data_IF_821128372286
#
_entry.id   IF_821128372286
#
_cell.length_a   1.000
_cell.length_b   1.000
_cell.length_c   1.000
_cell.angle_alpha   90.00
_cell.angle_beta   90.00
_cell.angle_gamma   90.00
#
_symmetry.space_group_name_H-M   'P 1'
#
loop_
_entity.id
_entity.type
_entity.pdbx_description
1 polymer ?
#
# COMPACT_ATOMS: atom_id res chain seq x y z
N UNK A 1 -33.16 -27.33 -3.76
CA UNK A 1 -32.03 -27.19 -3.47
C UNK A 1 -31.56 -25.60 -2.66
N UNK A 2 -30.92 -26.59 -1.35
CA UNK A 2 -30.37 -24.79 -0.84
C UNK A 2 -29.12 -25.04 -0.64
N UNK A 3 -28.34 -24.30 -2.20
CA UNK A 3 -26.97 -24.04 -2.35
C UNK A 3 -26.50 -23.24 -1.31
N UNK A 4 -25.83 -23.45 -0.45
CA UNK A 4 -24.62 -22.75 0.46
C UNK A 4 -23.63 -22.26 -0.20
N UNK A 5 -23.31 -21.03 -0.68
CA UNK A 5 -22.40 -20.58 -1.80
C UNK A 5 -21.15 -20.92 -0.72
N UNK A 6 -19.76 -21.85 -1.26
CA UNK A 6 -18.27 -21.14 -1.32
C UNK A 6 -18.41 -19.73 -0.90
N UNK A 7 -17.70 -19.60 0.62
CA UNK A 7 -17.28 -18.28 0.71
C UNK A 7 -16.66 -17.44 0.10
N UNK A 8 -16.09 -16.39 0.07
CA UNK A 8 -15.41 -15.61 -0.81
C UNK A 8 -13.88 -15.71 -0.67
N UNK A 9 -12.83 -16.13 -0.87
CA UNK A 9 -11.89 -15.88 -0.43
C UNK A 9 -11.47 -14.55 0.17
N UNK A 10 -11.28 -15.11 1.31
CA UNK A 10 -10.78 -13.92 2.16
C UNK A 10 -9.33 -13.71 2.51
N UNK A 11 -8.62 -12.95 2.32
CA UNK A 11 -7.03 -12.84 2.38
C UNK A 11 -6.36 -11.61 3.73
N UNK A 12 -5.27 -11.86 4.05
CA UNK A 12 -5.07 -11.28 5.34
C UNK A 12 -2.95 -11.49 5.07
N UNK A 13 -2.56 -10.67 4.77
CA UNK A 13 -1.19 -10.56 4.67
C UNK A 13 -0.23 -9.35 5.06
N UNK A 14 0.99 -9.50 5.89
CA UNK A 14 2.17 -9.09 6.11
C UNK A 14 1.83 -8.13 7.51
N UNK A 15 1.95 -8.52 8.69
CA UNK A 15 1.93 -8.23 9.89
C UNK A 15 0.89 -7.43 10.29
N UNK A 16 -0.48 -7.69 10.02
CA UNK A 16 -1.23 -6.69 9.71
C UNK A 16 -2.91 -6.64 11.38
N UNK A 17 -2.17 -7.95 12.09
CA UNK A 17 -2.95 -8.18 13.36
C UNK A 17 -2.53 -7.06 13.98
N UNK A 18 -3.32 -6.24 14.25
CA UNK A 18 -3.19 -5.28 15.71
C UNK A 18 -3.59 -5.60 16.44
N UNK A 19 -3.02 -5.35 18.55
CA UNK A 19 -3.85 -5.32 19.27
C UNK A 19 -3.47 -4.14 19.71
N UNK A 20 -5.02 -3.04 20.20
CA UNK A 20 -5.36 -1.71 20.01
C UNK A 20 -5.08 -1.79 21.98
N UNK A 21 -4.89 -0.79 22.55
CA UNK A 21 -4.91 0.01 23.50
C UNK A 21 -5.57 -0.94 24.59
N UNK A 22 -7.01 -0.54 23.89
CA UNK A 22 -8.06 -0.78 24.51
C UNK A 22 -8.41 -2.79 24.67
N UNK A 23 -7.19 -3.15 24.12
CA UNK A 23 -6.84 -4.80 23.98
C UNK A 23 -7.83 -5.37 23.33
N UNK A 24 -8.30 -4.49 22.31
CA UNK A 24 -9.08 -5.00 20.93
C UNK A 24 -8.45 -5.72 19.69
N UNK A 25 -8.45 -6.43 18.98
CA UNK A 25 -7.87 -6.86 18.04
C UNK A 25 -8.53 -6.62 17.01
N UNK A 26 -7.65 -5.91 15.92
CA UNK A 26 -7.73 -5.42 14.54
C UNK A 26 -7.41 -6.45 13.38
N UNK A 27 -8.52 -7.13 12.65
CA UNK A 27 -7.22 -7.58 11.50
C UNK A 27 -8.04 -7.25 9.93
N UNK A 28 -7.36 -6.73 9.58
CA UNK A 28 -7.79 -5.99 8.05
C UNK A 28 -7.73 -6.83 7.42
N UNK A 29 -8.26 -7.07 6.50
CA UNK A 29 -8.35 -8.31 5.27
C UNK A 29 -9.09 -7.98 4.14
N UNK A 30 -8.80 -8.22 2.91
CA UNK A 30 -9.48 -8.54 1.36
C UNK A 30 -9.71 -9.31 1.01
N UNK A 31 -11.04 -9.39 0.09
CA UNK A 31 -11.63 -9.89 -0.64
C UNK A 31 -11.31 -10.09 -2.19
N UNK A 32 -11.25 -11.16 -3.13
CA UNK A 32 -10.83 -11.24 -4.46
C UNK A 32 -11.94 -12.14 -4.81
N UNK A 33 -12.66 -11.85 -6.00
CA UNK A 33 -13.36 -12.11 -6.89
C UNK A 33 -13.45 -12.45 -8.21
N UNK A 34 -13.12 -13.37 -9.03
CA UNK A 34 -13.07 -13.44 -10.21
C UNK A 34 -12.18 -14.88 -10.75
N UNK A 35 -12.01 -14.85 -12.43
CA UNK A 35 -11.27 -15.97 -12.89
C UNK A 35 -10.16 -15.70 -12.86
N UNK A 36 -8.72 -16.91 -12.83
CA UNK A 36 -7.20 -16.75 -12.96
C UNK A 36 -7.46 -16.22 -14.07
N UNK A 37 -7.90 -16.28 -15.13
CA UNK A 37 -7.17 -15.89 -16.17
C UNK A 37 -7.93 -14.61 -16.74
N UNK A 38 -7.28 -13.17 -17.72
CA UNK A 38 -7.49 -12.15 -18.10
C UNK A 38 -8.83 -12.86 -19.32
N UNK A 39 -8.67 -11.45 -20.15
CA UNK A 39 -9.65 -11.09 -21.79
C UNK A 39 -9.09 -12.37 -22.76
N UNK A 40 -9.61 -13.31 -23.19
CA UNK A 40 -8.84 -14.54 -24.36
C UNK A 40 -8.31 -15.15 -23.31
N UNK A 41 -8.19 -15.64 -22.25
CA UNK A 41 -7.21 -16.39 -21.63
C UNK A 41 -5.78 -16.03 -21.48
N UNK A 42 -5.59 -14.37 -21.81
CA UNK A 42 -3.98 -14.26 -21.49
C UNK A 42 -4.09 -13.60 -19.94
N UNK A 43 -2.55 -13.45 -19.56
CA UNK A 43 -2.19 -13.38 -18.36
C UNK A 43 -1.04 -12.27 -18.87
N UNK A 44 -0.75 -10.97 -18.53
CA UNK A 44 0.48 -9.79 -19.61
C UNK A 44 1.38 -10.72 -18.54
N UNK A 45 2.56 -10.37 -19.14
CA UNK A 45 3.74 -10.31 -18.73
C UNK A 45 3.87 -9.41 -17.66
N UNK A 46 4.66 -9.66 -16.07
CA UNK A 46 4.95 -9.32 -15.12
C UNK A 46 5.94 -8.23 -15.27
N UNK A 47 5.66 -6.59 -14.96
CA UNK A 47 6.74 -6.24 -14.99
C UNK A 47 8.06 -6.61 -14.69
N UNK A 48 8.69 -5.95 -14.89
CA UNK A 48 10.33 -6.33 -14.59
C UNK A 48 11.04 -5.55 -15.20
N UNK A 49 12.70 -5.87 -15.73
CA UNK A 49 13.49 -4.88 -15.98
C UNK A 49 14.77 -6.19 -17.23
N UNK A 50 15.16 -5.37 -18.01
CA UNK A 50 16.57 -6.10 -18.54
C UNK A 50 17.46 -6.35 -17.54
N UNK A 51 18.21 -7.39 -17.68
CA UNK A 51 19.86 -7.35 -16.30
C UNK A 51 20.45 -8.26 -17.19
N UNK A 52 21.27 -7.74 -17.78
CA UNK A 52 22.45 -8.35 -18.73
C UNK A 52 21.99 -8.76 -20.05
N UNK A 53 20.72 -7.96 -20.73
CA UNK A 53 20.06 -8.77 -21.48
C UNK A 53 18.59 -9.33 -21.24
N UNK A 54 19.07 -9.73 -20.40
CA UNK A 54 17.77 -11.16 -20.00
C UNK A 54 16.24 -10.40 -19.52
N UNK A 55 15.07 -10.80 -19.37
CA UNK A 55 14.03 -9.89 -18.92
C UNK A 55 13.44 -10.81 -17.41
N UNK A 56 14.10 -10.07 -16.21
CA UNK A 56 13.65 -10.47 -14.89
C UNK A 56 12.63 -9.75 -14.44
N UNK A 57 11.77 -10.41 -14.15
CA UNK A 57 10.42 -10.00 -13.08
C UNK A 57 11.04 -9.12 -11.62
N UNK A 58 10.03 -7.84 -11.44
CA UNK A 58 10.44 -7.29 -10.72
C UNK A 58 9.27 -7.69 -9.72
N UNK A 59 7.81 -7.55 -10.29
CA UNK A 59 6.58 -7.19 -10.07
C UNK A 59 6.18 -8.99 -9.88
N UNK A 60 5.35 -9.38 -8.53
CA UNK A 60 4.00 -9.88 -8.74
C UNK A 60 2.54 -9.22 -8.47
N UNK A 61 1.31 -9.77 -8.46
CA UNK A 61 0.33 -9.15 -8.65
C UNK A 61 0.15 -7.82 -9.10
N UNK A 62 0.71 -7.70 -10.02
CA UNK A 62 0.62 -6.23 -10.79
C UNK A 62 -0.72 -6.32 -11.65
N UNK A 63 -1.27 -7.06 -12.22
CA UNK A 63 -2.32 -7.71 -13.15
C UNK A 63 -3.07 -8.40 -13.32
N UNK A 64 -3.55 -8.07 -11.44
CA UNK A 64 -4.66 -9.82 -11.03
C UNK A 64 -5.86 -9.33 -12.17
N UNK A 65 -6.61 -10.18 -12.44
CA UNK A 65 -7.81 -10.37 -13.20
C UNK A 65 -8.79 -10.37 -12.36
N UNK A 66 -8.64 -10.40 -11.22
CA UNK A 66 -9.78 -10.08 -10.10
C UNK A 66 -10.35 -9.22 -9.38
N UNK A 67 -11.77 -8.71 -9.36
CA UNK A 67 -11.96 -7.60 -8.20
C UNK A 67 -11.75 -8.20 -6.94
N UNK A 68 -11.13 -6.69 -6.21
CA UNK A 68 -10.65 -7.07 -4.69
C UNK A 68 -11.43 -5.89 -4.12
N UNK A 69 -11.52 -5.86 -2.57
CA UNK A 69 -12.25 -5.17 -1.97
C UNK A 69 -11.69 -4.89 -0.25
N UNK A 70 -11.44 -4.85 0.08
CA UNK A 70 -11.00 -4.74 2.00
C UNK A 70 -11.84 -4.37 2.77
N UNK A 71 -12.14 -5.05 4.06
CA UNK A 71 -12.57 -4.87 5.07
C UNK A 71 -11.97 -5.32 6.56
N UNK A 72 -12.58 -5.09 7.56
CA UNK A 72 -12.19 -5.04 8.90
C UNK A 72 -12.67 -6.16 9.60
N UNK A 73 -12.12 -6.68 10.07
CA UNK A 73 -12.48 -8.11 11.33
C UNK A 73 -11.87 -8.08 12.55
N UNK A 74 -13.31 -7.51 13.60
CA UNK A 74 -12.78 -7.45 14.85
C UNK A 74 -13.17 -8.82 15.79
N UNK A 75 -13.11 -9.06 17.47
CA UNK A 75 -13.51 -9.86 17.91
C UNK A 75 -14.29 -8.86 19.24
N UNK A 76 -14.96 -9.52 19.74
CA UNK A 76 -15.98 -8.99 21.29
C UNK A 76 -15.14 -9.99 21.85
N UNK A 77 -14.84 -10.84 21.92
CA UNK A 77 -15.00 -12.31 22.95
C UNK A 77 -13.39 -12.95 22.75
N UNK A 78 -12.40 -11.95 22.89
CA UNK A 78 -11.14 -12.68 22.81
C UNK A 78 -10.73 -13.51 21.90
N UNK A 79 -11.22 -13.43 20.61
CA UNK A 79 -11.16 -13.97 19.22
C UNK A 79 -11.99 -15.08 18.92
N UNK A 80 -13.02 -15.75 19.66
CA UNK A 80 -13.76 -16.60 19.44
C UNK A 80 -14.95 -16.38 18.38
N UNK A 81 -15.25 -15.04 18.47
CA UNK A 81 -16.17 -15.24 17.15
C UNK A 81 -15.55 -13.54 16.55
N UNK A 82 -15.93 -13.71 15.28
CA UNK A 82 -15.40 -12.34 14.45
C UNK A 82 -16.03 -11.97 13.71
N UNK A 83 -16.64 -10.52 14.20
CA UNK A 83 -17.41 -9.10 13.29
C UNK A 83 -16.75 -8.86 12.37
N UNK A 84 -17.46 -8.35 11.19
CA UNK A 84 -16.66 -7.34 9.84
C UNK A 84 -17.51 -5.70 10.28
N UNK A 85 -16.29 -4.53 9.50
CA UNK A 85 -16.33 -3.50 10.49
C UNK A 85 -18.24 -3.30 9.61
N UNK A 86 -18.98 -2.65 10.56
CA UNK A 86 -19.99 -2.20 10.16
C UNK A 86 -20.76 -1.36 9.20
N UNK A 87 -19.62 -0.43 8.11
CA UNK A 87 -20.33 0.08 7.43
C UNK A 87 -19.54 -0.22 5.68
N UNK A 88 -19.34 -1.52 6.29
CA UNK A 88 -19.17 -2.53 4.62
C UNK A 88 -17.78 -2.47 4.13
N UNK A 89 -17.51 -3.06 2.95
CA UNK A 89 -16.41 -3.23 2.17
C UNK A 89 -16.03 -2.08 2.40
N UNK A 90 -14.30 -1.35 2.09
CA UNK A 90 -13.74 -0.10 1.48
C UNK A 90 -13.09 -0.66 0.14
N UNK A 91 -13.75 0.11 -0.74
CA UNK A 91 -13.82 0.19 -1.98
C UNK A 91 -13.33 1.93 -2.36
N UNK A 92 -12.68 1.90 -3.27
CA UNK A 92 -12.91 3.63 -4.31
C UNK A 92 -13.27 3.60 -4.84
N UNK A 93 -14.51 4.55 -4.52
CA UNK A 93 -15.27 5.20 -5.47
C UNK A 93 -15.11 6.34 -6.41
N UNK A 94 -14.73 6.28 -7.50
CA UNK A 94 -13.97 7.61 -7.83
C UNK A 94 -15.41 8.51 -8.54
N UNK A 95 -16.50 7.68 -9.18
CA UNK A 95 -17.31 8.69 -9.27
C UNK A 95 -18.46 8.02 -9.28
N UNK A 96 -20.09 9.14 -8.82
CA UNK A 96 -21.50 8.46 -8.77
C UNK A 96 -21.84 7.73 -9.98
N UNK A 97 -21.10 7.41 -11.42
CA UNK A 97 -21.28 7.01 -12.72
C UNK A 97 -20.90 5.82 -12.73
N UNK A 98 -20.51 5.06 -11.46
CA UNK A 98 -20.16 3.65 -11.55
C UNK A 98 -18.90 3.25 -12.01
N UNK A 99 -17.76 4.30 -11.74
CA UNK A 99 -16.30 3.91 -11.82
C UNK A 99 -16.01 3.23 -9.93
N UNK A 100 -15.57 2.54 -10.16
CA UNK A 100 -14.53 1.82 -8.87
C UNK A 100 -13.12 1.10 -9.24
N UNK A 101 -11.97 1.59 -7.74
CA UNK A 101 -10.96 0.76 -8.14
C UNK A 101 -11.25 0.03 -6.83
N UNK A 102 -9.55 -0.88 -6.91
CA UNK A 102 -9.92 -2.56 -6.38
C UNK A 102 -9.21 -1.86 -5.12
N UNK A 103 -8.80 -2.85 -3.97
CA UNK A 103 -8.24 -2.28 -2.88
C UNK A 103 -7.70 -3.68 -2.06
N UNK A 104 -6.46 -3.61 -1.68
CA UNK A 104 -5.92 -4.98 -1.34
C UNK A 104 -5.19 -4.48 -0.05
N UNK A 105 -4.76 -5.70 0.20
CA UNK A 105 -3.18 -5.76 1.48
C UNK A 105 -3.27 -4.25 2.42
N UNK A 106 -4.26 -3.73 3.43
CA UNK A 106 -4.75 -3.35 4.16
C UNK A 106 -4.17 -3.29 5.18
N UNK A 107 -3.05 -2.36 5.82
CA UNK A 107 -2.23 -2.25 6.90
C UNK A 107 -2.99 -0.89 7.87
N UNK A 108 -3.18 -1.39 9.17
CA UNK A 108 -3.39 -0.46 10.62
C UNK A 108 -2.73 -0.44 11.50
N UNK A 109 -2.60 0.97 11.91
CA UNK A 109 -2.06 1.55 13.06
C UNK A 109 -2.84 1.79 13.97
N UNK A 110 -3.19 2.32 14.80
CA UNK A 110 -3.65 2.55 16.55
C UNK A 110 -2.63 4.36 16.81
N UNK A 111 -3.53 4.78 16.36
CA UNK A 111 -2.83 6.63 16.52
C UNK A 111 -2.85 7.21 17.77
N UNK A 112 -3.93 6.99 18.57
CA UNK A 112 -4.24 7.31 19.63
C UNK A 112 -5.13 6.57 19.73
N UNK A 113 -5.64 6.25 21.28
CA UNK A 113 -6.15 5.11 21.74
C UNK A 113 -8.16 5.29 21.28
N UNK A 114 -8.47 3.97 20.64
CA UNK A 114 -9.66 4.08 19.74
C UNK A 114 -9.34 4.59 18.14
N UNK A 115 -8.34 5.10 18.22
CA UNK A 115 -8.42 6.18 16.38
C UNK A 115 -7.21 5.27 16.29
N UNK A 116 -7.61 4.70 14.91
CA UNK A 116 -6.74 3.72 14.10
C UNK A 116 -6.56 4.69 12.61
N UNK A 117 -5.61 4.54 11.60
CA UNK A 117 -5.39 4.78 10.75
C UNK A 117 -5.02 3.32 10.27
N UNK A 118 -5.74 3.05 8.45
CA UNK A 118 -5.43 2.06 7.64
C UNK A 118 -4.33 3.31 6.71
N UNK A 119 -3.67 2.49 5.59
CA UNK A 119 -3.29 2.59 4.70
C UNK A 119 -3.74 1.02 3.56
N UNK A 120 -4.09 1.47 2.15
CA UNK A 120 -4.43 0.61 1.79
C UNK A 120 -3.44 0.29 -0.34
N UNK A 121 -3.17 -0.41 -0.24
CA UNK A 121 -3.19 -0.62 -1.45
C UNK A 121 -4.13 -0.71 -3.17
N UNK A 122 -3.81 -0.05 -4.27
CA UNK A 122 -4.55 0.51 -5.20
C UNK A 122 -3.72 0.62 -6.42
N UNK A 123 -3.94 0.79 -7.33
CA UNK A 123 -3.81 1.29 -8.94
C UNK A 123 -3.63 2.52 -9.03
N UNK A 124 -3.73 3.65 -7.62
CA UNK A 124 -4.21 5.22 -8.57
C UNK A 124 -3.11 6.28 -8.35
N UNK A 125 -1.64 5.48 -8.29
CA UNK A 125 -0.74 6.03 -8.26
C UNK A 125 -0.58 6.54 -6.81
N UNK A 126 -0.96 5.93 -5.64
CA UNK A 126 -0.53 6.86 -4.45
C UNK A 126 -0.64 5.83 -3.54
N UNK A 127 -0.29 5.94 -2.37
CA UNK A 127 -1.50 5.15 -1.52
C UNK A 127 -2.97 6.24 -0.74
N UNK A 128 -3.39 4.72 -0.50
CA UNK A 128 -4.76 5.43 0.03
C UNK A 128 -4.89 5.19 1.31
N UNK A 129 -6.08 5.95 2.58
CA UNK A 129 -5.87 6.33 3.53
C UNK A 129 -7.19 5.96 4.12
N UNK A 130 -7.87 5.43 5.10
CA UNK A 130 -8.90 5.60 5.64
C UNK A 130 -9.22 5.59 7.36
N UNK A 131 -9.60 6.22 8.13
CA UNK A 131 -9.64 6.58 9.56
C UNK A 131 -10.75 5.76 9.98
N UNK A 132 -10.36 5.11 11.25
CA UNK A 132 -11.50 4.57 12.49
C UNK A 132 -11.53 5.49 13.28
N UNK A 133 -12.33 6.25 14.01
CA UNK A 133 -13.01 6.51 15.46
C UNK A 133 -13.54 6.10 16.25
N UNK A 134 -13.79 4.84 15.96
CA UNK A 134 -14.56 3.91 16.78
C UNK A 134 -13.77 2.61 16.95
N UNK A 135 -12.47 2.94 17.44
CA UNK A 135 -11.78 1.31 17.32
C UNK A 135 -12.33 0.63 16.44
N UNK A 136 -12.15 0.90 14.90
CA UNK A 136 -12.10 -0.22 13.89
C UNK A 136 -13.80 -0.76 13.48
N UNK A 137 -14.57 -0.39 14.20
CA UNK A 137 -16.52 -0.58 14.01
C UNK A 137 -16.79 -0.34 12.55
N UNK A 138 -16.31 1.08 12.43
CA UNK A 138 -16.62 1.70 11.11
C UNK A 138 -15.12 2.86 10.80
N UNK A 139 -15.40 3.24 9.14
CA UNK A 139 -14.16 3.76 8.15
C UNK A 139 -14.63 4.90 7.45
N UNK A 140 -13.59 5.79 7.29
CA UNK A 140 -14.27 6.84 6.61
C UNK A 140 -14.08 6.13 5.28
N UNK A 141 -14.71 6.91 4.16
CA UNK A 141 -14.31 6.87 2.57
C UNK A 141 -12.80 7.04 2.39
N UNK A 142 -12.70 5.90 1.40
CA UNK A 142 -10.73 6.23 1.02
C UNK A 142 -10.35 7.63 0.60
N UNK A 143 -9.48 7.92 1.00
CA UNK A 143 -8.57 9.41 0.33
C UNK A 143 -7.44 8.99 0.29
N UNK A 144 -7.05 9.64 -1.00
CA UNK A 144 -5.12 9.90 -1.21
C UNK A 144 -4.45 10.33 -0.17
N UNK A 145 -3.76 9.89 -0.38
CA UNK A 145 -2.35 10.79 0.18
C UNK A 145 -1.37 11.25 -0.44
N UNK A 146 -0.14 11.78 -0.31
CA UNK A 146 0.70 12.58 -0.61
C UNK A 146 2.19 11.56 -1.39
N UNK A 147 1.75 10.35 -0.84
CA UNK A 147 2.78 9.40 -0.95
C UNK A 147 2.56 8.98 -2.56
N UNK A 148 3.38 8.83 -3.63
CA UNK A 148 3.42 8.47 -4.66
C UNK A 148 3.88 6.98 -4.43
N UNK A 149 2.91 5.98 -5.22
CA UNK A 149 3.16 4.52 -5.25
C UNK A 149 2.24 4.14 -6.12
N UNK A 150 3.31 2.75 -7.05
CA UNK A 150 2.37 2.08 -7.81
C UNK A 150 1.84 0.94 -6.85
N UNK A 151 0.76 0.03 -7.63
CA UNK A 151 -0.04 -1.26 -7.12
C UNK A 151 1.21 -2.05 -6.27
N UNK A 152 1.41 -1.68 -5.19
CA UNK A 152 2.54 -1.75 -3.70
C UNK A 152 1.57 -2.09 -2.87
N UNK A 153 1.93 -3.06 -1.59
CA UNK A 153 1.93 -2.76 -0.26
C UNK A 153 2.46 -1.97 0.10
N UNK A 154 2.06 -0.91 1.47
CA UNK A 154 2.52 0.01 1.87
C UNK A 154 2.56 -0.39 3.38
N UNK A 155 3.36 -0.03 4.48
CA UNK A 155 3.37 -0.35 5.72
C UNK A 155 3.23 0.90 6.83
N UNK A 156 2.63 0.90 7.94
CA UNK A 156 2.11 1.91 8.92
C UNK A 156 2.21 1.41 10.09
N UNK A 157 3.19 2.25 10.95
CA UNK A 157 2.86 1.70 12.37
C UNK A 157 3.33 3.16 13.62
N UNK A 158 2.79 2.91 14.61
CA UNK A 158 2.76 4.44 15.28
C UNK A 158 4.26 3.33 16.23
N UNK A 159 5.08 4.31 16.38
CA UNK A 159 6.23 4.07 17.26
C UNK A 159 6.24 4.56 18.58
N UNK A 160 7.10 3.66 19.45
CA UNK A 160 7.05 4.25 21.12
C UNK A 160 6.56 5.56 21.60
N UNK A 161 6.88 6.68 20.67
CA UNK A 161 7.12 8.13 20.52
C UNK A 161 5.78 9.11 20.02
N UNK A 162 5.10 7.79 20.10
CA UNK A 162 3.86 8.55 19.28
C UNK A 162 3.70 9.07 17.65
N UNK A 163 4.93 9.18 16.90
CA UNK A 163 5.38 8.98 15.47
C UNK A 163 4.42 8.11 14.94
N UNK A 164 4.15 8.50 13.71
CA UNK A 164 4.19 7.43 13.02
C UNK A 164 5.12 7.07 11.65
N UNK A 165 5.57 5.68 11.84
CA UNK A 165 6.55 5.25 10.65
C UNK A 165 5.65 4.75 9.03
N UNK A 166 5.63 5.62 7.73
CA UNK A 166 5.63 4.99 7.15
C UNK A 166 6.40 4.17 6.44
N UNK A 167 6.18 3.05 5.71
CA UNK A 167 7.34 2.24 4.50
C UNK A 167 6.49 1.48 3.47
N UNK A 168 7.11 2.07 1.96
CA UNK A 168 6.23 2.03 0.96
C UNK A 168 7.28 1.89 -0.02
N UNK A 169 6.99 1.71 -1.61
CA UNK A 169 7.52 1.90 -2.63
C UNK A 169 7.28 2.85 -3.43
N UNK A 170 8.22 4.25 -3.26
CA UNK A 170 7.87 5.36 -3.78
C UNK A 170 7.98 5.34 -5.19
N UNK A 171 7.57 5.35 -6.30
CA UNK A 171 7.07 5.29 -7.99
C UNK A 171 6.64 6.42 -8.35
N UNK A 172 7.45 7.29 -9.42
CA UNK A 172 6.47 7.99 -10.51
C UNK A 172 5.68 7.57 -11.43
N UNK A 173 4.56 8.64 -12.25
CA UNK A 173 3.90 7.84 -12.87
C UNK A 173 5.09 7.60 -14.09
N UNK A 174 5.81 7.95 -14.86
CA UNK A 174 6.67 8.14 -15.70
C UNK A 174 7.46 6.56 -15.49
N UNK A 175 7.60 6.21 -14.00
CA UNK A 175 8.38 5.08 -13.78
C UNK A 175 7.42 3.80 -14.17
N UNK A 176 6.81 3.93 -13.26
CA UNK A 176 4.85 2.92 -13.77
C UNK A 176 5.40 2.86 -14.94
N UNK A 177 5.24 3.72 -15.87
CA UNK A 177 4.61 3.72 -17.34
C UNK A 177 5.57 2.81 -17.92
N UNK A 178 7.38 2.97 -17.93
CA UNK A 178 8.35 2.10 -18.13
C UNK A 178 8.50 1.36 -17.70
N UNK A 179 7.73 0.58 -16.49
CA UNK A 179 7.53 -0.68 -15.59
C UNK A 179 8.70 -0.76 -14.98
N UNK A 180 9.55 0.66 -14.36
CA UNK A 180 10.15 0.49 -13.16
C UNK A 180 9.27 0.50 -11.96
N UNK A 181 8.28 -0.73 -11.18
CA UNK A 181 7.81 -1.00 -10.50
C UNK A 181 8.71 -1.38 -9.65
N UNK A 182 8.07 -1.82 -7.93
CA UNK A 182 8.37 -2.44 -6.79
C UNK A 182 10.07 -2.10 -6.78
N UNK A 183 10.57 -0.72 -6.96
CA UNK A 183 12.47 -0.84 -7.06
C UNK A 183 13.00 0.20 -5.74
N UNK A 184 11.96 1.05 -5.28
CA UNK A 184 12.53 2.11 -4.72
C UNK A 184 11.94 2.01 -2.99
N UNK A 185 12.56 1.32 -2.56
CA UNK A 185 11.61 1.37 -0.64
C UNK A 185 11.96 2.61 -0.18
N UNK A 186 11.32 3.02 0.23
CA UNK A 186 11.33 4.67 0.67
C UNK A 186 10.39 4.77 2.63
N UNK A 187 10.71 5.64 3.54
CA UNK A 187 10.08 6.11 4.80
C UNK A 187 9.99 7.14 4.77
N UNK A 188 8.78 7.24 5.39
CA UNK A 188 8.67 8.83 5.88
C UNK A 188 8.16 8.48 7.59
N UNK A 189 8.27 9.78 8.12
CA UNK A 189 7.64 10.09 9.51
C UNK A 189 6.87 11.21 9.78
N UNK A 190 5.64 10.24 10.53
CA UNK A 190 4.87 11.93 10.59
C UNK A 190 4.78 11.76 12.20
N UNK A 191 5.12 13.02 12.63
CA UNK A 191 5.03 13.86 13.84
C UNK A 191 3.67 14.30 14.33
N UNK A 192 2.52 14.34 13.48
CA UNK A 192 1.35 14.99 13.52
C UNK A 192 0.33 13.49 13.45
N UNK A 193 0.71 12.57 14.35
CA UNK A 193 -0.37 11.73 14.32
C UNK A 193 -1.05 10.93 12.41
N UNK A 194 -0.69 11.99 11.38
CA UNK A 194 -1.26 11.74 10.13
C UNK A 194 -2.25 12.83 9.21
N UNK A 195 -1.97 13.77 9.07
CA UNK A 195 -2.89 14.42 8.72
C UNK A 195 -3.37 13.61 7.22
N UNK A 196 -4.57 14.43 7.03
CA UNK A 196 -4.86 13.81 5.86
C UNK A 196 -4.55 14.66 4.82
N UNK A 197 -4.15 14.12 3.41
CA UNK A 197 -3.22 14.77 2.80
C UNK A 197 -1.78 15.18 2.73
N UNK A 198 -1.48 14.86 4.26
CA UNK A 198 0.07 15.65 4.11
C UNK A 198 1.12 14.55 5.13
N UNK A 199 1.43 13.45 4.47
CA UNK A 199 2.85 12.93 5.13
C UNK A 199 3.74 14.10 4.59
N UNK A 200 4.48 14.39 5.41
CA UNK A 200 5.88 15.16 5.28
C UNK A 200 6.71 14.60 4.26
N UNK A 201 7.31 14.03 3.57
CA UNK A 201 8.38 13.54 2.93
C UNK A 201 9.57 14.30 3.37
N UNK A 202 10.31 12.96 4.15
CA UNK A 202 12.06 12.77 4.35
C UNK A 202 12.31 11.40 3.96
N UNK A 203 12.54 11.70 2.71
CA UNK A 203 13.62 11.02 2.05
C UNK A 203 14.84 10.46 3.11
N UNK A 204 14.82 9.51 3.60
CA UNK A 204 15.63 8.43 3.72
C UNK A 204 16.25 7.50 2.72
N UNK A 205 17.17 8.52 1.51
CA UNK A 205 17.75 7.70 0.55
C UNK A 205 19.23 6.42 0.96
N UNK A 206 18.25 5.18 1.38
CA UNK A 206 19.51 4.30 1.02
C UNK A 206 20.70 4.58 -0.39
N UNK A 207 22.12 4.97 0.16
CA UNK A 207 23.07 5.43 -0.43
C UNK A 207 23.15 4.33 -1.65
N UNK A 208 23.29 4.19 -2.76
CA UNK A 208 23.70 4.16 -4.07
C UNK A 208 25.68 4.02 -3.57
N UNK A 209 26.01 3.44 -2.88
CA UNK A 209 27.38 3.75 -2.56
C UNK A 209 27.92 3.14 -4.41
N UNK A 210 27.83 4.14 -5.00
CA UNK A 210 28.65 3.89 -6.38
C UNK A 210 30.06 3.90 -6.05
N UNK A 211 30.95 2.78 -6.41
CA UNK A 211 31.98 2.01 -6.34
C UNK A 211 32.84 3.17 -7.49
N UNK A 212 33.35 4.29 -7.09
CA UNK A 212 33.83 4.81 -7.90
C UNK A 212 35.19 4.50 -8.54
N UNK A 213 35.56 3.56 -10.03
CA UNK A 213 37.03 3.59 -10.28
C UNK A 213 37.68 4.96 -10.54
N UNK A 214 38.72 5.08 -9.91
CA UNK A 214 39.28 6.31 -9.69
C UNK A 214 40.42 6.27 -10.85
N UNK A 215 40.18 7.16 -11.73
CA UNK A 215 41.01 7.94 -12.63
C UNK A 215 41.27 9.07 -12.32
N UNK A 216 42.89 9.43 -11.75
CA UNK A 216 43.27 10.87 -11.87
C UNK A 216 43.66 11.30 -13.24
N UNK A 217 43.80 12.67 -13.12
CA UNK A 217 43.95 13.39 -13.96
C UNK A 217 43.94 14.39 -13.78
N UNK A 218 44.87 15.52 -12.86
CA UNK A 218 45.45 16.83 -12.65
C UNK A 218 45.54 17.72 -14.28
N UNK A 219 45.64 19.01 -14.21
CA UNK A 219 45.72 20.10 -13.94
C UNK A 219 45.31 21.27 -14.89
N UNK A 220 45.12 22.44 -14.20
CA UNK A 220 45.15 23.60 -14.42
C UNK A 220 44.43 24.55 -15.42
N UNK A 221 43.63 25.75 -15.57
CA UNK A 221 43.88 27.30 -15.55
C UNK A 221 42.98 27.43 -16.84
N UNK A 222 41.45 27.65 -16.82
CA UNK A 222 41.27 29.34 -17.19
C UNK A 222 41.51 29.10 -18.58
N UNK A 223 39.61 29.81 -18.73
CA UNK A 223 39.16 31.45 -19.65
C UNK A 223 38.30 30.92 -20.04
N UNK A 224 37.17 32.26 -19.69
CA UNK A 224 35.91 32.36 -20.38
C UNK A 224 35.82 33.59 -21.23
N UNK A 225 35.64 33.58 -22.89
CA UNK A 225 34.47 33.50 -22.95
C UNK A 225 33.87 33.05 -24.24
N UNK A 226 32.65 33.18 -24.79
CA UNK A 226 31.74 34.49 -24.92
C UNK A 226 30.13 33.46 -25.20
#
# INVERSE_FOLDING_TARGET
>A
MRVTPLGIGTYTYQDVLLRTVSGRIILPVYVSLGQSTGPNDVKPAASGKLVNGQWVSTAAHFFDPHFSASYVCYPDDDGRTWQRSRDGELIILMDWNVSYRYTDEPTVTEVTPGRLLMFIRNELGRVFQAWSEDNGETWSRLQPTSLASSTVPAQIRTLTNGHLLAVWNQESEEEIKQGYNRTRISSAISRNGGSVGVFPERRIHARRDACGTGADSSSTSGRVPL
#
